data_IF_558571662391
#
_entry.id   IF_558571662391
#
_cell.length_a   1.000
_cell.length_b   1.000
_cell.length_c   1.000
_cell.angle_alpha   90.00
_cell.angle_beta   90.00
_cell.angle_gamma   90.00
#
_symmetry.space_group_name_H-M   'P 1'
#
loop_
_entity.id
_entity.type
_entity.pdbx_description
1 polymer ?
#
# COMPACT_ATOMS: atom_id res chain seq x y z
N UNK A 1 -5.41 -9.20 8.01
CA UNK A 1 -5.40 -8.90 6.67
C UNK A 1 -5.40 -7.51 6.20
N UNK A 2 -4.41 -6.94 5.33
CA UNK A 2 -4.43 -5.59 4.96
C UNK A 2 -6.18 -4.29 4.95
N UNK A 3 -6.77 -5.43 4.42
CA UNK A 3 -8.30 -4.92 4.06
C UNK A 3 -8.76 -5.03 5.76
N UNK A 4 -7.81 -5.52 6.70
CA UNK A 4 -8.74 -5.09 7.95
C UNK A 4 -8.40 -4.03 9.00
N UNK A 5 -7.03 -3.26 8.34
CA UNK A 5 -6.32 -2.55 8.58
C UNK A 5 -6.18 -1.15 8.38
N UNK A 6 -6.34 -1.42 7.11
CA UNK A 6 -6.00 -0.17 5.86
C UNK A 6 -7.62 0.40 5.18
N UNK A 7 -7.94 1.80 5.51
CA UNK A 7 -8.80 1.64 5.03
C UNK A 7 -8.75 1.35 3.25
N UNK A 8 -10.10 1.21 2.90
CA UNK A 8 -10.48 0.97 1.19
C UNK A 8 -9.78 1.46 0.28
N UNK A 9 -9.20 1.48 -1.15
CA UNK A 9 -8.87 2.17 -1.90
C UNK A 9 -10.01 3.65 -2.19
N UNK A 10 -9.42 4.99 -2.33
CA UNK A 10 -10.40 5.75 -2.94
C UNK A 10 -9.54 6.99 -3.12
N UNK A 11 -9.90 8.14 -4.23
CA UNK A 11 -8.98 8.80 -3.81
C UNK A 11 -8.67 9.75 -3.11
N UNK A 12 -8.56 10.10 -1.99
CA UNK A 12 -8.53 10.79 -0.97
C UNK A 12 -7.61 9.83 0.38
N UNK A 13 -7.22 8.65 -0.23
CA UNK A 13 -6.41 8.28 0.84
C UNK A 13 -5.13 7.90 0.27
N UNK A 14 -4.31 7.96 0.96
CA UNK A 14 -2.76 7.76 1.00
C UNK A 14 -1.97 6.92 1.81
N UNK A 15 -1.00 5.71 0.87
CA UNK A 15 -0.71 4.61 1.55
C UNK A 15 0.98 4.84 1.95
N UNK A 16 1.28 4.66 3.53
CA UNK A 16 2.57 5.13 3.21
C UNK A 16 3.64 3.89 4.06
N UNK A 17 4.49 3.68 3.38
CA UNK A 17 5.39 2.26 3.18
C UNK A 17 6.82 2.42 3.59
N UNK A 18 7.34 2.74 5.02
CA UNK A 18 8.61 2.86 5.59
C UNK A 18 9.10 1.21 5.69
N UNK A 19 10.17 0.60 5.75
CA UNK A 19 10.80 -0.37 6.28
C UNK A 19 11.54 -0.91 5.63
N UNK A 20 12.29 -2.60 5.54
CA UNK A 20 13.41 -2.54 4.72
C UNK A 20 12.79 -3.34 2.90
N UNK A 21 13.96 -2.98 2.46
CA UNK A 21 13.61 -3.01 1.30
C UNK A 21 13.25 -4.34 0.24
N UNK A 22 13.36 -5.61 0.94
CA UNK A 22 12.18 -6.74 0.64
C UNK A 22 10.30 -6.51 1.23
N UNK A 23 10.76 -5.92 2.05
CA UNK A 23 8.89 -5.95 2.56
C UNK A 23 8.69 -4.88 1.87
N UNK A 24 9.11 -3.76 1.75
CA UNK A 24 8.29 -2.54 1.30
C UNK A 24 7.99 -3.07 -0.18
N UNK A 25 8.58 -3.86 -0.72
CA UNK A 25 8.47 -4.87 -2.28
C UNK A 25 7.18 -5.64 -2.09
N UNK A 26 7.27 -6.40 -1.19
CA UNK A 26 5.92 -7.40 -0.68
C UNK A 26 4.78 -6.45 -0.78
N UNK A 27 5.02 -5.41 -0.21
CA UNK A 27 3.78 -4.31 0.68
C UNK A 27 3.33 -3.81 -0.62
N UNK A 28 4.34 -3.42 -1.64
CA UNK A 28 3.40 -2.97 -3.02
C UNK A 28 3.00 -3.97 -3.83
N UNK A 29 3.32 -5.24 -4.00
CA UNK A 29 2.19 -6.40 -4.50
C UNK A 29 1.07 -6.69 -3.84
N UNK A 30 1.13 -6.81 -2.75
CA UNK A 30 -0.33 -6.93 -2.23
C UNK A 30 -1.18 -5.47 -1.91
N UNK A 31 -0.74 -4.69 -2.02
CA UNK A 31 -1.42 -3.14 -2.14
C UNK A 31 -2.02 -3.27 -3.66
N UNK A 32 -1.24 -3.48 -4.33
CA UNK A 32 -1.49 -3.44 -6.37
C UNK A 32 -2.70 -4.81 -6.25
N UNK A 33 -2.38 -5.63 -5.85
CA UNK A 33 -3.61 -6.94 -5.66
C UNK A 33 -5.21 -6.91 -5.14
N UNK A 34 -4.76 -5.65 -4.58
CA UNK A 34 -6.01 -5.12 -3.49
C UNK A 34 -6.19 -4.12 -4.68
N UNK A 35 -6.05 -3.22 -5.62
CA UNK A 35 -6.62 -2.24 -6.03
C UNK A 35 -5.76 -0.96 -5.66
N UNK A 36 -4.95 -0.71 -4.70
CA UNK A 36 -4.56 0.60 -4.78
C UNK A 36 -3.29 0.64 -5.02
N UNK A 37 -3.65 1.99 -6.59
CA UNK A 37 -2.78 2.20 -7.24
C UNK A 37 -1.56 2.63 -6.90
N UNK A 38 -0.30 2.84 -8.01
CA UNK A 38 0.97 2.89 -7.63
C UNK A 38 0.66 4.34 -6.75
N UNK A 39 0.12 5.42 -7.11
CA UNK A 39 -0.42 6.63 -7.16
C UNK A 39 -0.30 7.41 -5.70
N UNK A 40 -1.45 6.40 -5.07
CA UNK A 40 -1.41 6.59 -3.85
C UNK A 40 -0.52 5.93 -2.72
N UNK A 41 0.57 4.51 -3.44
CA UNK A 41 1.58 4.55 -3.01
C UNK A 41 2.50 5.51 -2.59
N UNK A 42 3.31 5.64 -1.26
CA UNK A 42 4.20 6.43 -0.93
C UNK A 42 5.59 5.87 -0.11
N UNK A 43 6.59 5.48 -0.58
CA UNK A 43 7.45 4.73 0.18
C UNK A 43 9.00 5.68 0.78
N UNK A 44 9.24 5.92 1.96
CA UNK A 44 9.93 6.73 2.42
C UNK A 44 11.34 6.17 1.99
#
# INVERSE_FOLDING_TARGET
>A
MIQTHCPAPAPDIKILRCGPPPMNKAMAGHLDALGYSPEIQFQF
#
